data_IF_433760392900
#
_entry.id   IF_433760392900
#
_cell.length_a   1.000
_cell.length_b   1.000
_cell.length_c   1.000
_cell.angle_alpha   90.00
_cell.angle_beta   90.00
_cell.angle_gamma   90.00
#
_symmetry.space_group_name_H-M   'P 1'
#
loop_
_entity.id
_entity.type
_entity.pdbx_description
1 polymer ?
#
# COMPACT_ATOMS: atom_id res chain seq x y z
N UNK A 1 13.14 25.77 -1.43
CA UNK A 1 11.79 25.60 -2.00
C UNK A 1 11.02 26.21 -0.96
N UNK A 2 10.18 27.45 -1.09
CA UNK A 2 9.06 27.52 -0.30
C UNK A 2 8.16 26.94 0.23
N UNK A 3 7.37 26.93 1.05
CA UNK A 3 6.27 26.20 1.52
C UNK A 3 5.05 25.79 0.94
N UNK A 4 4.92 27.14 -0.27
CA UNK A 4 3.99 27.53 -1.31
C UNK A 4 4.21 26.89 -2.59
N UNK A 5 5.26 26.17 -2.53
CA UNK A 5 5.69 25.25 -3.86
C UNK A 5 4.95 24.24 -4.02
N UNK A 6 5.13 23.60 -2.47
CA UNK A 6 4.69 22.03 -2.07
C UNK A 6 3.46 21.49 -2.53
N UNK A 7 2.99 20.33 -2.96
CA UNK A 7 1.98 19.90 -2.92
C UNK A 7 1.34 19.17 -1.70
N UNK A 8 -0.19 19.45 -1.32
CA UNK A 8 -0.77 19.36 -0.83
C UNK A 8 -1.47 17.29 -0.79
N UNK A 9 -1.02 16.84 0.26
CA UNK A 9 -1.43 15.15 0.21
C UNK A 9 -2.74 15.11 0.73
N UNK A 10 -3.45 14.15 0.30
CA UNK A 10 -4.64 13.79 0.68
C UNK A 10 -4.21 11.77 1.11
N UNK A 11 -4.82 11.90 2.38
CA UNK A 11 -4.87 10.24 2.58
C UNK A 11 -6.14 9.63 2.63
N UNK A 12 -6.37 8.52 1.93
CA UNK A 12 -7.61 8.07 2.16
C UNK A 12 -6.70 6.83 3.15
N UNK A 13 -7.25 6.73 4.60
CA UNK A 13 -6.63 6.17 5.11
C UNK A 13 -8.05 5.14 6.14
N UNK A 14 -7.30 4.61 7.02
CA UNK A 14 -8.37 3.37 7.71
C UNK A 14 -8.78 2.09 7.92
N UNK A 15 -7.54 1.67 6.27
CA UNK A 15 -7.98 0.33 5.78
C UNK A 15 -6.49 -0.52 6.03
N UNK A 16 -6.06 -0.83 6.69
CA UNK A 16 -6.44 -0.59 8.52
C UNK A 16 -5.86 1.37 9.23
N UNK A 17 -6.21 1.07 10.27
CA UNK A 17 -5.61 2.09 10.93
C UNK A 17 -4.31 1.80 11.47
N UNK A 18 -3.44 1.49 11.88
CA UNK A 18 -2.54 0.76 12.31
C UNK A 18 -1.30 1.01 11.03
N UNK A 19 -1.56 0.51 9.68
CA UNK A 19 -0.63 0.85 8.81
C UNK A 19 -1.14 1.89 8.38
N UNK A 20 -1.99 2.85 8.45
CA UNK A 20 -2.37 4.19 8.17
C UNK A 20 -1.48 5.51 9.13
N UNK A 21 -1.36 4.45 10.41
CA UNK A 21 -0.43 5.48 11.54
C UNK A 21 0.93 5.36 11.29
N UNK A 22 1.34 3.99 10.32
CA UNK A 22 2.59 4.00 10.24
C UNK A 22 3.25 4.89 8.85
N UNK A 23 2.25 4.67 7.91
CA UNK A 23 2.17 5.21 6.68
C UNK A 23 2.38 6.74 7.25
N UNK A 24 1.64 7.34 7.62
CA UNK A 24 1.89 8.91 8.60
C UNK A 24 3.22 9.25 8.92
N UNK A 25 3.36 8.25 10.16
CA UNK A 25 4.95 8.11 10.29
C UNK A 25 6.15 7.92 9.46
N UNK A 26 6.55 7.37 8.43
CA UNK A 26 6.88 7.53 7.57
C UNK A 26 7.32 8.38 6.42
N UNK A 27 5.90 8.98 5.84
CA UNK A 27 5.87 10.67 5.27
C UNK A 27 6.93 11.57 6.44
N UNK A 28 6.63 11.67 7.45
CA UNK A 28 7.27 12.43 8.16
C UNK A 28 8.88 12.15 8.03
N UNK A 29 8.92 10.89 8.59
CA UNK A 29 10.55 10.11 8.94
C UNK A 29 10.70 10.84 7.12
N UNK A 30 10.66 10.27 6.11
CA UNK A 30 11.17 10.78 4.29
C UNK A 30 11.12 12.32 4.29
N UNK A 31 10.21 12.73 4.78
CA UNK A 31 10.35 14.59 4.50
C UNK A 31 11.59 15.26 4.89
N UNK A 32 12.35 15.67 4.08
CA UNK A 32 13.68 16.13 5.07
C UNK A 32 13.66 17.90 5.29
N UNK A 33 13.12 17.60 6.64
CA UNK A 33 12.80 19.00 7.53
C UNK A 33 13.85 19.68 8.23
N UNK A 34 14.27 20.66 8.83
CA UNK A 34 14.78 21.29 10.12
C UNK A 34 14.06 21.72 11.28
N UNK A 35 12.71 22.15 10.21
CA UNK A 35 11.68 22.93 11.14
C UNK A 35 10.30 22.22 10.73
N UNK A 36 9.14 22.52 11.44
CA UNK A 36 7.47 21.87 11.04
C UNK A 36 7.53 22.95 9.96
N UNK A 37 7.85 23.48 9.64
CA UNK A 37 7.36 24.41 8.16
C UNK A 37 7.56 23.76 7.32
N UNK A 38 8.85 23.01 7.01
CA UNK A 38 9.52 22.31 6.03
C UNK A 38 8.59 20.60 5.69
N UNK A 39 7.79 20.48 6.68
CA UNK A 39 7.01 18.82 6.14
C UNK A 39 6.39 19.29 5.00
N UNK A 40 5.77 18.29 4.65
CA UNK A 40 4.81 18.34 3.23
C UNK A 40 3.51 18.39 4.51
N UNK A 41 2.34 19.19 3.53
CA UNK A 41 1.03 19.34 4.60
C UNK A 41 0.21 18.12 4.28
N UNK A 42 0.20 17.39 4.87
CA UNK A 42 -1.04 16.64 5.04
C UNK A 42 -2.34 16.57 5.39
N UNK A 43 -3.56 15.90 4.87
CA UNK A 43 -4.94 16.01 4.88
C UNK A 43 -5.22 14.78 5.04
N UNK A 44 -5.50 13.98 5.67
CA UNK A 44 -5.59 12.35 5.96
C UNK A 44 -7.32 12.54 7.19
N UNK A 45 -8.29 11.44 5.74
CA UNK A 45 -9.56 11.26 5.79
C UNK A 45 -9.10 9.63 6.67
N UNK A 46 -8.98 9.22 7.70
CA UNK A 46 -9.07 8.12 8.59
C UNK A 46 -10.39 7.36 8.92
N UNK A 47 -11.04 6.90 7.94
CA UNK A 47 -12.17 6.10 7.57
C UNK A 47 -12.24 4.38 8.24
N UNK A 48 -12.23 3.99 9.63
CA UNK A 48 -12.09 2.42 9.85
C UNK A 48 -13.63 2.02 9.75
N UNK A 49 -14.71 2.60 9.29
CA UNK A 49 -15.75 2.21 8.44
C UNK A 49 -15.97 1.97 7.48
N UNK A 50 -15.19 2.17 6.68
CA UNK A 50 -15.32 1.84 5.03
C UNK A 50 -15.11 0.14 4.80
N UNK A 51 -16.15 -0.05 4.04
CA UNK A 51 -16.91 -1.17 3.84
C UNK A 51 -15.52 -2.49 3.04
N UNK A 52 -15.89 -3.88 3.49
CA UNK A 52 -14.92 -4.44 2.85
C UNK A 52 -14.38 -4.84 1.78
N UNK A 53 -13.44 -4.26 0.68
CA UNK A 53 -13.07 -4.22 -0.09
C UNK A 53 -12.67 -5.54 -1.15
N UNK A 54 -13.05 -6.65 -0.02
CA UNK A 54 -13.36 -7.80 -1.07
C UNK A 54 -14.56 -8.61 -0.98
N UNK A 55 -15.55 -7.63 -0.34
CA UNK A 55 -16.91 -7.98 -0.75
C UNK A 55 -17.66 -7.25 -2.12
N UNK A 56 -18.22 -8.23 -2.76
CA UNK A 56 -18.41 -7.52 -4.20
C UNK A 56 -20.19 -6.82 -3.00
N UNK A 57 -20.02 -5.69 -3.73
CA UNK A 57 -21.35 -4.96 -3.60
C UNK A 57 -21.38 -4.60 -2.19
N UNK A 58 -20.24 -4.30 -1.47
CA UNK A 58 -19.82 -3.78 -0.08
C UNK A 58 -20.46 -2.38 -0.02
N UNK A 59 -20.45 -1.50 -1.33
CA UNK A 59 -20.52 -0.13 -1.28
C UNK A 59 -18.68 0.52 -1.18
N UNK A 60 -17.75 -0.06 -0.49
CA UNK A 60 -16.44 0.11 -0.61
C UNK A 60 -16.15 1.47 -1.63
N UNK A 61 -16.41 0.75 -2.75
CA UNK A 61 -16.38 1.99 -3.85
C UNK A 61 -16.71 3.52 -3.93
N UNK A 62 -17.89 3.63 -3.15
CA UNK A 62 -18.63 4.85 -2.89
C UNK A 62 -18.37 5.67 -1.72
N UNK A 63 -17.78 5.03 -1.12
CA UNK A 63 -17.12 5.72 0.54
C UNK A 63 -15.68 6.15 0.06
N UNK A 64 -15.13 5.39 -0.57
CA UNK A 64 -13.92 5.74 -0.94
C UNK A 64 -14.06 6.84 -2.07
N UNK A 65 -14.84 7.06 -3.11
CA UNK A 65 -15.28 8.15 -3.74
C UNK A 65 -15.39 9.80 -2.88
N UNK A 66 -16.03 9.33 -1.64
CA UNK A 66 -16.77 10.48 -0.96
C UNK A 66 -15.56 11.10 -0.35
N UNK A 67 -14.77 10.31 0.04
CA UNK A 67 -13.72 10.56 1.07
C UNK A 67 -12.24 11.33 0.20
N UNK A 68 -12.78 10.53 -1.28
CA UNK A 68 -11.46 11.22 -2.10
C UNK A 68 -12.12 12.68 -2.27
N UNK A 69 -13.68 12.82 -2.61
CA UNK A 69 -13.93 14.20 -2.72
C UNK A 69 -13.98 14.81 -1.58
N UNK A 70 -14.22 14.82 -0.16
CA UNK A 70 -14.14 15.16 0.58
C UNK A 70 -12.27 15.92 0.53
N UNK A 71 -11.45 15.07 0.80
CA UNK A 71 -10.18 15.62 0.79
C UNK A 71 -9.61 16.53 -0.21
N UNK A 72 -10.19 16.32 -1.54
CA UNK A 72 -10.05 17.46 -2.38
C UNK A 72 -11.01 18.71 -2.13
N UNK A 73 -11.96 18.67 -1.89
CA UNK A 73 -12.50 19.84 -0.90
C UNK A 73 -11.94 20.80 -0.04
N UNK A 74 -11.18 19.62 0.99
CA UNK A 74 -10.36 20.08 1.70
C UNK A 74 -8.89 20.70 1.16
N UNK A 75 -8.74 20.95 0.03
CA UNK A 75 -7.70 21.11 -0.44
C UNK A 75 -6.11 20.32 -0.68
N UNK A 76 -6.51 19.02 -0.79
CA UNK A 76 -5.58 18.22 -1.65
C UNK A 76 -5.38 18.30 -2.95
N UNK A 77 -4.35 18.25 -3.35
CA UNK A 77 -3.65 18.07 -4.98
C UNK A 77 -3.18 17.00 -5.42
N UNK A 78 -3.12 15.93 -4.58
CA UNK A 78 -2.19 14.56 -5.08
C UNK A 78 -2.84 13.52 -3.87
N UNK A 79 -3.18 11.85 -4.07
CA UNK A 79 -3.75 11.35 -3.27
C UNK A 79 -2.95 10.07 -3.16
N UNK A 80 -3.07 9.91 -1.68
CA UNK A 80 -2.53 8.08 -1.46
C UNK A 80 -3.28 7.46 -0.83
N UNK A 81 -3.48 5.69 -0.79
CA UNK A 81 -4.10 5.30 -0.25
C UNK A 81 -3.33 4.61 0.27
N UNK A 82 -2.69 3.79 1.41
CA UNK A 82 -1.84 2.91 2.44
C UNK A 82 -2.76 1.87 2.43
N UNK A 83 -3.25 0.88 0.94
CA UNK A 83 -4.34 0.17 1.15
C UNK A 83 -4.11 -0.58 -0.32
N UNK A 84 -3.96 -1.73 -0.13
CA UNK A 84 -3.60 -2.07 -1.50
C UNK A 84 -4.97 -2.80 -1.99
N UNK A 85 -5.74 -3.57 -1.38
CA UNK A 85 -6.76 -4.04 -2.02
C UNK A 85 -7.76 -3.08 -2.44
N UNK A 86 -7.60 -2.04 -1.71
CA UNK A 86 -8.40 -0.61 -2.11
C UNK A 86 -8.27 -0.01 -3.44
N UNK A 87 -7.38 -0.39 -3.86
CA UNK A 87 -6.44 0.17 -5.39
C UNK A 87 -7.52 -0.30 -6.59
N UNK A 88 -8.51 -1.36 -5.79
CA UNK A 88 -9.51 -1.99 -6.65
C UNK A 88 -10.33 -0.81 -7.16
N UNK A 89 -10.30 0.31 -6.64
CA UNK A 89 -11.50 1.49 -6.78
C UNK A 89 -10.75 2.40 -7.11
N UNK A 90 -9.26 2.57 -7.80
CA UNK A 90 -8.39 3.61 -7.98
C UNK A 90 -9.41 4.64 -9.28
N UNK A 91 -9.64 3.98 -10.25
CA UNK A 91 -10.79 4.66 -11.34
C UNK A 91 -11.43 5.43 -10.34
N UNK A 92 -12.46 5.26 -9.50
CA UNK A 92 -13.95 5.98 -9.05
C UNK A 92 -12.98 6.91 -8.09
N UNK A 93 -12.22 6.29 -7.19
CA UNK A 93 -11.45 7.61 -6.59
C UNK A 93 -11.12 8.81 -7.21
N UNK A 94 -9.96 8.59 -8.67
CA UNK A 94 -9.81 9.35 -9.69
C UNK A 94 -11.02 10.27 -9.68
N UNK A 95 -11.91 9.83 -10.70
CA UNK A 95 -13.01 10.19 -11.73
C UNK A 95 -13.68 11.44 -10.30
N UNK A 96 -14.06 10.55 -9.13
CA UNK A 96 -15.06 11.60 -8.36
C UNK A 96 -14.05 12.57 -7.31
N UNK A 97 -12.85 12.65 -7.55
CA UNK A 97 -12.11 13.64 -6.77
C UNK A 97 -11.29 14.73 -7.88
N UNK A 98 -11.25 13.97 -9.38
CA UNK A 98 -10.24 14.70 -10.53
C UNK A 98 -8.85 14.86 -9.77
N UNK A 99 -8.40 14.11 -8.86
CA UNK A 99 -7.47 14.28 -8.52
C UNK A 99 -5.98 12.93 -8.88
N UNK A 100 -4.94 13.32 -9.12
CA UNK A 100 -3.99 11.77 -9.44
C UNK A 100 -4.07 11.09 -7.85
N UNK A 101 -4.17 9.62 -8.26
CA UNK A 101 -3.81 8.44 -6.97
C UNK A 101 -2.38 7.87 -7.49
N UNK A 102 -1.79 8.56 -6.11
CA UNK A 102 -0.39 7.80 -6.34
C UNK A 102 -0.45 6.09 -5.90
N UNK A 103 -0.68 4.89 -7.09
CA UNK A 103 -0.47 4.08 -7.19
C UNK A 103 0.84 2.98 -6.51
N UNK A 104 0.25 2.46 -5.60
CA UNK A 104 0.98 1.87 -4.89
C UNK A 104 1.21 0.22 -5.49
N UNK A 105 0.09 -0.13 -6.15
CA UNK A 105 0.48 -1.65 -6.97
C UNK A 105 1.79 -1.64 -7.73
N UNK A 106 1.08 -0.31 -8.86
CA UNK A 106 1.97 -0.36 -9.43
C UNK A 106 3.68 -0.21 -8.83
N UNK A 107 4.07 0.82 -8.00
CA UNK A 107 5.36 0.77 -7.29
C UNK A 107 5.60 -0.46 -6.62
N UNK A 108 4.77 -1.43 -6.27
CA UNK A 108 5.24 -2.65 -5.86
C UNK A 108 5.94 -3.55 -6.55
N UNK A 109 5.00 -3.70 -8.32
CA UNK A 109 5.11 -4.40 -9.47
C UNK A 109 6.99 -3.90 -9.82
N UNK A 110 6.71 -2.59 -9.93
CA UNK A 110 7.82 -1.97 -10.45
C UNK A 110 9.38 -2.46 -9.77
N UNK A 111 8.85 -2.27 -8.52
CA UNK A 111 10.26 -2.53 -7.79
C UNK A 111 11.07 -3.89 -7.65
N UNK A 112 9.77 -4.84 -7.70
CA UNK A 112 9.69 -6.38 -7.96
C UNK A 112 10.50 -6.36 -9.22
N UNK A 113 10.33 -5.95 -10.55
CA UNK A 113 10.87 -5.88 -11.97
C UNK A 113 11.75 -5.30 -11.83
N UNK A 114 12.73 -4.10 -10.93
CA UNK A 114 13.92 -4.08 -10.90
C UNK A 114 15.06 -4.31 -10.25
N UNK A 115 14.41 -5.43 -9.75
CA UNK A 115 15.26 -6.53 -8.98
C UNK A 115 15.49 -7.81 -10.04
N UNK A 116 15.06 -7.80 -11.11
CA UNK A 116 15.24 -8.80 -11.93
C UNK A 116 14.25 -10.10 -12.11
N UNK A 117 13.04 -9.64 -11.06
CA UNK A 117 12.56 -10.86 -10.92
C UNK A 117 11.76 -11.49 -12.08
N UNK A 118 11.49 -12.95 -11.99
CA UNK A 118 10.27 -13.02 -13.15
C UNK A 118 9.13 -13.86 -12.25
N UNK A 119 9.44 -14.62 -11.14
CA UNK A 119 8.62 -15.45 -9.90
C UNK A 119 8.23 -13.99 -8.88
N UNK A 120 6.88 -13.92 -8.72
CA UNK A 120 7.14 -12.91 -7.57
C UNK A 120 5.87 -13.53 -6.17
N UNK A 121 6.61 -13.80 -5.58
CA UNK A 121 5.48 -14.26 -3.97
C UNK A 121 5.02 -12.68 -3.33
N UNK A 122 3.36 -13.00 -3.37
CA UNK A 122 2.38 -11.90 -2.78
C UNK A 122 1.97 -12.20 -1.37
N UNK A 123 2.24 -11.83 -0.45
CA UNK A 123 1.68 -11.98 1.05
C UNK A 123 0.64 -11.07 1.12
N UNK A 124 -0.97 -11.45 0.43
CA UNK A 124 -2.01 -10.46 0.13
C UNK A 124 -3.07 -10.89 0.36
N UNK A 125 -4.42 -10.40 0.40
CA UNK A 125 -5.63 -11.03 0.90
C UNK A 125 -5.75 -11.38 -1.07
N UNK A 126 -7.35 -12.06 -1.07
CA UNK A 126 -8.01 -12.26 -2.39
C UNK A 126 -7.42 -10.83 -3.34
N UNK A 127 -8.18 -10.50 -2.70
CA UNK A 127 -8.26 -8.37 -3.48
C UNK A 127 -6.76 -8.20 -4.10
N UNK A 128 -5.61 -8.36 -3.00
CA UNK A 128 -4.59 -8.09 -4.03
C UNK A 128 -4.21 -8.92 -4.61
N UNK A 129 -3.86 -10.06 -4.03
CA UNK A 129 -3.44 -11.36 -5.33
C UNK A 129 -3.92 -10.90 -6.31
N UNK A 130 -4.93 -10.29 -6.71
CA UNK A 130 -5.76 -10.01 -8.28
C UNK A 130 -5.37 -9.39 -8.63
N UNK A 131 -4.95 -8.29 -8.13
CA UNK A 131 -4.16 -6.56 -8.22
C UNK A 131 -3.08 -6.63 -9.21
N UNK A 132 -2.02 -7.66 -8.34
CA UNK A 132 -0.50 -7.96 -7.89
C UNK A 132 -0.53 -8.83 -9.26
N UNK A 133 -1.77 -9.89 -9.49
CA UNK A 133 -1.23 -10.91 -10.47
C UNK A 133 -1.59 -10.24 -11.91
N UNK A 134 -2.48 -8.93 -12.37
CA UNK A 134 -2.68 -8.23 -13.58
C UNK A 134 -1.63 -7.17 -13.85
N UNK A 135 -1.11 -6.64 -12.58
CA UNK A 135 0.26 -5.71 -12.77
C UNK A 135 1.59 -6.24 -13.39
N UNK A 136 2.01 -7.42 -12.48
CA UNK A 136 2.97 -8.03 -12.54
C UNK A 136 3.26 -8.85 -14.25
N UNK A 137 1.79 -9.45 -14.36
CA UNK A 137 1.64 -10.18 -15.82
C UNK A 137 2.26 -8.88 -16.61
N UNK A 138 1.55 -7.77 -16.82
CA UNK A 138 1.88 -6.32 -18.14
C UNK A 138 3.23 -6.07 -17.67
N UNK A 139 4.10 -7.05 -16.42
CA UNK A 139 5.61 -6.58 -16.99
C UNK A 139 6.52 -7.68 -17.18
N UNK A 140 5.46 -8.64 -17.91
CA UNK A 140 6.39 -10.25 -18.03
C UNK A 140 6.53 -11.22 -16.28
N UNK A 141 6.26 -10.96 -15.60
CA UNK A 141 6.32 -11.23 -14.66
C UNK A 141 5.25 -12.59 -13.91
N UNK A 142 5.08 -13.67 -13.02
CA UNK A 142 4.41 -14.36 -12.60
C UNK A 142 3.97 -14.39 -11.24
N UNK A 143 3.03 -14.16 -10.70
CA UNK A 143 2.58 -14.26 -9.39
C UNK A 143 2.61 -15.50 -8.71
N UNK A 144 3.27 -15.83 -7.60
CA UNK A 144 3.56 -16.97 -6.47
C UNK A 144 2.60 -16.43 -5.65
N UNK A 145 1.50 -17.42 -5.59
CA UNK A 145 0.78 -17.30 -4.32
C UNK A 145 0.74 -18.79 -3.09
N UNK A 146 -0.01 -18.34 -2.19
CA UNK A 146 0.12 -20.00 -1.28
C UNK A 146 -0.80 -20.53 -1.46
N UNK A 147 -0.50 -21.56 -0.86
CA UNK A 147 -1.73 -22.64 -0.90
C UNK A 147 -2.96 -22.53 -0.76
N UNK A 148 -4.27 -22.71 -1.00
CA UNK A 148 -5.17 -22.73 -0.47
C UNK A 148 -5.26 -22.39 1.23
N UNK A 149 -4.98 -23.71 1.66
CA UNK A 149 -5.23 -24.24 3.30
C UNK A 149 -4.02 -22.92 4.18
N UNK A 150 -2.84 -22.49 3.04
CA UNK A 150 -2.03 -21.45 4.09
C UNK A 150 -2.12 -20.43 3.88
N UNK A 151 -3.01 -19.95 2.54
CA UNK A 151 -4.22 -18.83 2.32
C UNK A 151 -4.79 -18.58 3.20
N UNK A 152 -5.42 -19.24 4.04
CA UNK A 152 -6.45 -19.08 5.16
C UNK A 152 -6.02 -18.96 6.52
N UNK A 153 -4.93 -19.59 6.82
CA UNK A 153 -3.86 -19.59 7.62
C UNK A 153 -3.10 -18.02 7.89
N UNK A 154 -2.57 -17.69 6.70
CA UNK A 154 -2.15 -16.22 6.34
C UNK A 154 -3.12 -15.12 6.85
N UNK A 155 -4.22 -15.72 6.36
CA UNK A 155 -5.48 -14.42 6.40
C UNK A 155 -5.79 -14.57 7.77
N UNK A 156 -5.69 -15.52 9.01
CA UNK A 156 -5.89 -15.50 10.33
C UNK A 156 -4.76 -14.76 11.03
N UNK A 157 -3.74 -14.72 10.63
CA UNK A 157 -2.75 -14.37 11.22
C UNK A 157 -2.76 -12.87 10.85
N UNK A 158 -3.20 -12.43 9.89
CA UNK A 158 -3.51 -11.39 9.34
C UNK A 158 -4.43 -10.77 10.47
N UNK A 159 -5.33 -11.39 10.06
CA UNK A 159 -6.33 -10.75 11.54
C UNK A 159 -6.05 -10.31 12.78
N UNK A 160 -5.22 -11.41 13.18
CA UNK A 160 -4.44 -11.07 14.76
C UNK A 160 -3.77 -9.67 14.79
N UNK A 161 -3.11 -9.71 13.53
CA UNK A 161 -2.27 -8.23 13.15
C UNK A 161 -2.87 -7.04 13.46
N UNK A 162 -4.28 -7.06 12.61
CA UNK A 162 -5.53 -5.93 12.64
C UNK A 162 -5.81 -5.46 13.88
N UNK A 163 -5.64 -6.87 14.85
CA UNK A 163 -6.43 -6.89 15.99
C UNK A 163 -5.21 -6.18 17.17
N UNK A 164 -4.15 -5.59 16.89
CA UNK A 164 -3.28 -5.20 17.27
C UNK A 164 -2.24 -6.71 18.31
N UNK A 165 -2.27 -7.48 17.89
CA UNK A 165 -1.37 -8.65 18.03
C UNK A 165 0.07 -8.80 16.80
N UNK A 166 1.24 -8.48 17.40
CA UNK A 166 2.28 -7.93 17.12
C UNK A 166 3.26 -8.72 18.12
N UNK A 167 3.01 -10.01 18.45
CA UNK A 167 4.02 -10.83 18.87
C UNK A 167 4.64 -12.02 18.50
N UNK A 168 5.70 -12.34 18.79
CA UNK A 168 6.56 -13.19 18.12
C UNK A 168 6.28 -14.45 17.85
N UNK A 169 5.00 -14.77 17.96
CA UNK A 169 3.75 -16.23 17.87
C UNK A 169 4.19 -15.77 16.00
N UNK A 170 3.41 -14.49 15.72
CA UNK A 170 2.65 -13.92 14.93
C UNK A 170 3.74 -13.63 13.61
N UNK A 171 4.86 -13.24 14.30
CA UNK A 171 5.87 -12.98 13.66
C UNK A 171 6.66 -14.01 13.23
N UNK A 172 6.57 -15.13 13.54
CA UNK A 172 6.88 -17.13 13.46
C UNK A 172 5.82 -17.36 12.23
N UNK A 173 4.85 -16.98 12.13
CA UNK A 173 3.93 -17.98 11.43
C UNK A 173 4.26 -16.88 10.40
N UNK A 174 4.24 -15.66 9.75
CA UNK A 174 4.37 -14.78 8.69
C UNK A 174 5.64 -15.17 8.38
N UNK A 175 6.78 -15.61 9.09
CA UNK A 175 8.11 -15.91 8.15
C UNK A 175 7.55 -17.46 7.72
N UNK A 176 6.94 -18.35 8.55
CA UNK A 176 6.73 -19.24 7.83
C UNK A 176 5.77 -19.43 5.98
N UNK A 177 4.79 -18.10 6.59
CA UNK A 177 4.12 -18.01 4.97
C UNK A 177 5.19 -17.67 3.87
N UNK A 178 6.52 -16.76 4.67
CA UNK A 178 7.23 -16.18 3.21
C UNK A 178 8.02 -17.12 2.96
N UNK A 179 8.46 -18.17 3.65
CA UNK A 179 9.18 -19.45 3.61
C UNK A 179 8.43 -20.61 2.46
N UNK A 180 7.56 -20.60 3.16
CA UNK A 180 6.65 -21.21 1.81
C UNK A 180 6.73 -20.48 0.88
N UNK A 181 6.42 -19.02 -0.01
CA UNK A 181 6.50 -18.89 -0.78
C UNK A 181 8.03 -18.91 -1.77
N UNK A 182 8.71 -18.82 -0.84
CA UNK A 182 10.01 -19.05 -1.35
C UNK A 182 10.49 -20.70 -1.80
N UNK A 183 10.51 -21.62 -1.01
CA UNK A 183 9.58 -23.35 -1.75
C UNK A 183 9.53 -23.14 -2.85
N UNK A 184 7.90 -22.50 -2.94
CA UNK A 184 7.22 -22.56 -4.79
C UNK A 184 8.36 -21.38 -5.63
N UNK A 185 9.27 -21.47 -5.27
CA UNK A 185 9.97 -20.76 -6.22
C UNK A 185 9.54 -18.76 -6.28
N UNK A 186 9.55 -18.36 -5.46
CA UNK A 186 9.05 -16.99 -5.78
C UNK A 186 10.93 -16.67 -5.14
N UNK A 187 11.17 -15.97 -5.93
CA UNK A 187 12.47 -14.97 -6.27
C UNK A 187 12.50 -13.31 -5.11
N UNK A 188 11.50 -12.61 -5.33
CA UNK A 188 11.17 -11.83 -4.32
C UNK A 188 9.91 -11.49 -3.93
N UNK A 189 9.76 -11.08 -2.60
CA UNK A 189 8.25 -11.34 -2.11
C UNK A 189 8.07 -9.49 -2.05
N UNK A 190 6.91 -9.25 -2.17
CA UNK A 190 5.99 -7.95 -1.67
C UNK A 190 4.66 -8.25 -0.78
N UNK A 191 5.25 -7.37 0.01
CA UNK A 191 3.96 -7.57 1.50
C UNK A 191 2.47 -6.69 0.59
N UNK A 192 1.60 -7.83 0.30
CA UNK A 192 0.89 -7.52 -0.27
C UNK A 192 -0.63 -6.91 0.64
N UNK A 193 0.29 -6.88 1.69
CA UNK A 193 -1.00 -6.57 3.00
C UNK A 193 0.12 -5.54 4.00
N UNK A 194 -0.71 -4.13 3.98
CA UNK A 194 0.20 -3.49 4.82
C UNK A 194 0.04 -3.77 6.21
N UNK A 195 -0.12 -4.36 6.59
CA UNK A 195 0.01 -5.02 7.99
C UNK A 195 1.17 -6.10 7.90
N UNK A 196 1.56 -6.83 7.02
CA UNK A 196 3.00 -7.26 6.93
C UNK A 196 3.92 -6.93 7.70
N UNK A 197 4.18 -5.65 7.14
CA UNK A 197 5.71 -4.92 7.34
C UNK A 197 5.97 -4.62 8.71
N UNK A 198 4.76 -4.74 9.36
CA UNK A 198 4.49 -4.38 11.04
C UNK A 198 5.32 -5.97 11.71
N UNK A 199 5.54 -6.92 11.30
CA UNK A 199 5.71 -7.84 11.96
C UNK A 199 6.44 -8.95 11.26
N UNK A 200 7.24 -8.46 10.01
CA UNK A 200 8.19 -9.24 9.14
C UNK A 200 8.85 -7.59 8.44
N UNK A 201 10.16 -7.91 8.50
CA UNK A 201 11.24 -7.33 8.20
C UNK A 201 12.17 -7.80 7.19
N UNK A 202 12.96 -7.10 6.60
CA UNK A 202 14.07 -7.94 5.06
C UNK A 202 15.47 -9.53 6.13
N UNK A 203 15.19 -8.61 7.28
CA UNK A 203 16.39 -9.76 7.83
C UNK A 203 15.42 -11.01 8.37
N UNK A 204 14.37 -10.87 8.28
CA UNK A 204 13.37 -12.21 9.08
C UNK A 204 13.18 -13.09 7.80
N UNK A 205 13.32 -12.57 6.27
CA UNK A 205 13.31 -13.94 5.29
C UNK A 205 14.61 -14.02 4.74
N UNK A 206 14.72 -14.94 3.65
CA UNK A 206 15.83 -15.14 2.73
C UNK A 206 15.60 -14.70 1.48
N UNK A 207 14.58 -14.38 1.26
CA UNK A 207 14.44 -13.29 0.10
C UNK A 207 14.10 -11.91 0.29
N UNK A 208 14.49 -10.86 -0.59
CA UNK A 208 14.40 -9.84 -0.50
C UNK A 208 12.39 -9.02 -0.37
N UNK A 209 12.29 -8.28 0.71
CA UNK A 209 10.40 -8.00 1.23
C UNK A 209 10.54 -6.85 0.27
N UNK A 210 9.63 -6.86 -0.85
CA UNK A 210 9.38 -5.45 -1.21
C UNK A 210 8.35 -4.90 -0.21
N UNK A 211 8.10 -3.82 0.07
CA UNK A 211 6.69 -2.84 1.03
C UNK A 211 5.97 -1.72 0.10
N UNK A 212 5.08 -2.33 -0.53
CA UNK A 212 4.87 -0.80 -0.95
C UNK A 212 4.42 -0.14 -0.37
N UNK A 213 4.33 -0.05 0.67
CA UNK A 213 3.89 0.82 1.55
C UNK A 213 5.06 2.40 1.85
N UNK A 214 5.99 1.44 1.98
CA UNK A 214 7.14 2.44 2.17
C UNK A 214 8.06 3.31 0.88
N UNK A 215 7.33 2.74 0.12
CA UNK A 215 7.63 2.99 -1.66
C UNK A 215 6.63 3.92 -1.99
N UNK A 216 4.94 3.98 -1.07
CA UNK A 216 4.27 4.97 -1.48
C UNK A 216 4.91 6.27 -0.76
N UNK A 217 4.76 5.70 0.80
CA UNK A 217 5.39 7.18 1.79
C UNK A 217 6.71 7.76 0.67
N UNK A 218 7.89 7.66 0.12
CA UNK A 218 8.85 7.75 0.05
C UNK A 218 8.32 8.45 -1.71
N UNK A 219 7.71 8.39 -2.51
CA UNK A 219 6.90 8.06 -3.66
C UNK A 219 6.08 9.76 -3.51
N UNK A 220 5.23 9.57 -1.85
CA UNK A 220 4.98 10.76 -1.66
C UNK A 220 5.28 12.20 -1.56
N UNK A 221 5.98 11.91 -0.90
CA UNK A 221 7.21 12.95 -0.45
C UNK A 221 7.82 13.41 -1.68
N UNK A 222 8.45 12.51 -2.50
CA UNK A 222 9.44 12.93 -3.73
C UNK A 222 8.04 13.79 -4.82
N UNK A 223 6.83 13.48 -5.04
CA UNK A 223 6.06 14.05 -5.47
C UNK A 223 5.33 15.65 -4.91
N UNK A 224 5.40 15.86 -3.73
CA UNK A 224 5.06 16.61 -2.66
C UNK A 224 5.90 18.41 -2.66
N UNK A 225 7.26 17.34 -2.96
CA UNK A 225 8.42 18.64 -2.77
C UNK A 225 8.45 18.55 -4.59
N UNK A 226 7.59 18.48 -5.52
CA UNK A 226 8.40 18.43 -6.87
C UNK A 226 9.95 18.10 -7.34
N UNK A 227 10.05 16.78 -6.56
CA UNK A 227 11.46 15.89 -7.17
C UNK A 227 11.20 14.93 -7.72
N UNK A 228 9.94 14.69 -8.09
CA UNK A 228 9.10 13.94 -9.27
C UNK A 228 7.79 14.02 -9.43
N UNK A 229 7.34 13.82 -10.97
CA UNK A 229 6.31 14.36 -11.31
C UNK A 229 5.15 13.86 -10.63
N UNK A 230 3.91 14.40 -11.12
CA UNK A 230 2.27 13.88 -10.58
C UNK A 230 2.73 12.75 -11.46
N UNK A 231 1.72 11.68 -11.09
CA UNK A 231 0.83 10.62 -11.74
C UNK A 231 -0.01 11.35 -12.62
N UNK A 232 0.00 10.72 -14.03
CA UNK A 232 -1.01 10.86 -15.01
C UNK A 232 -2.86 10.85 -14.40
N UNK A 233 -3.76 12.10 -14.40
CA UNK A 233 -4.28 12.28 -13.89
C UNK A 233 -5.43 11.00 -14.95
N UNK A 234 -6.57 10.85 -14.15
CA UNK A 234 -7.07 9.75 -15.33
C UNK A 234 -7.68 10.58 -16.47
N UNK A 235 -8.25 10.07 -17.30
CA UNK A 235 -8.20 10.67 -18.90
C UNK A 235 -10.00 10.89 -18.66
#
# INVERSE_FOLDING_TARGET
>A
MSPDEQLVLGVLGGMGPAATVDFLARLQAYTPADRDQDHIRVIADINPKAPDRNTPGSGAGSVLAEMAGALHGAGAEVLAMPCNTAHAHADLIQRASGLPLIDMIDLGAEAASQKGAMRVGVLGDKGALKLYREYLAARAMSLVSLPPEQQEAFMFTLYRIKAGDLGDDVTREMQRHAEELRKRGAEVLIAGCTEVPLVLENEDVKLELVDPGDLLARRCVAVCLRWEPLPHAPA
#
